data_IF_543461178024
#
_entry.id   IF_543461178024
#
_cell.length_a   1.000
_cell.length_b   1.000
_cell.length_c   1.000
_cell.angle_alpha   90.00
_cell.angle_beta   90.00
_cell.angle_gamma   90.00
#
_symmetry.space_group_name_H-M   'P 1'
#
loop_
_entity.id
_entity.type
_entity.pdbx_description
1 polymer ?
#
# COMPACT_ATOMS: atom_id res chain seq x y z
N UNK A 1 12.07 -43.71 -18.24
CA UNK A 1 11.73 -42.36 -18.64
C UNK A 1 10.29 -43.07 -19.84
N UNK A 2 9.15 -42.20 -18.51
CA UNK A 2 7.96 -42.58 -18.18
C UNK A 2 6.94 -41.34 -18.19
N UNK A 3 6.22 -41.02 -19.64
CA UNK A 3 4.69 -39.93 -19.69
C UNK A 3 5.42 -39.01 -18.80
N UNK A 4 5.42 -37.61 -19.98
CA UNK A 4 5.39 -36.12 -19.73
C UNK A 4 3.60 -36.34 -20.15
N UNK A 5 2.81 -36.30 -18.52
CA UNK A 5 1.77 -36.07 -18.71
C UNK A 5 1.67 -34.08 -18.31
N UNK A 6 1.25 -34.02 -19.62
CA UNK A 6 1.15 -32.33 -19.73
C UNK A 6 -0.38 -32.29 -19.19
N UNK A 7 -0.40 -32.03 -18.29
CA UNK A 7 -1.04 -31.33 -17.56
C UNK A 7 -1.46 -29.88 -17.77
N UNK A 8 -2.41 -29.69 -19.22
CA UNK A 8 -2.42 -28.30 -19.76
C UNK A 8 -2.51 -27.22 -18.06
N UNK A 9 -2.37 -26.69 -17.44
CA UNK A 9 -2.14 -25.86 -16.95
C UNK A 9 -2.54 -24.51 -17.98
N UNK A 10 -3.73 -24.58 -17.87
CA UNK A 10 -4.31 -23.25 -18.57
C UNK A 10 -4.38 -22.55 -16.99
N UNK A 11 -2.80 -22.44 -16.85
CA UNK A 11 -2.96 -20.77 -15.92
C UNK A 11 -4.36 -20.12 -16.62
N UNK A 12 -5.48 -20.19 -15.82
CA UNK A 12 -6.34 -18.87 -16.23
C UNK A 12 -5.82 -17.72 -15.92
N UNK A 13 -5.42 -17.26 -17.01
CA UNK A 13 -4.43 -16.02 -16.70
C UNK A 13 -5.85 -14.33 -16.45
N UNK A 14 -6.86 -15.06 -16.69
CA UNK A 14 -7.76 -14.16 -15.98
C UNK A 14 -8.61 -15.03 -15.34
N UNK A 15 -8.77 -15.16 -13.89
CA UNK A 15 -9.30 -15.75 -12.95
C UNK A 15 -10.88 -15.30 -13.01
N UNK A 16 -11.73 -15.94 -12.29
CA UNK A 16 -13.23 -16.13 -11.95
C UNK A 16 -13.63 -14.69 -11.75
N UNK A 17 -14.22 -14.19 -11.81
CA UNK A 17 -14.71 -12.77 -11.50
C UNK A 17 -14.67 -11.86 -10.26
N UNK A 18 -14.56 -12.62 -9.35
CA UNK A 18 -13.67 -12.52 -7.69
C UNK A 18 -12.31 -12.03 -7.75
N UNK A 19 -11.65 -12.65 -8.76
CA UNK A 19 -9.87 -12.51 -8.80
C UNK A 19 -9.53 -11.25 -9.51
N UNK A 20 -10.41 -10.84 -10.40
CA UNK A 20 -10.67 -9.12 -11.14
C UNK A 20 -11.27 -8.43 -9.94
N UNK A 21 -11.54 -8.71 -9.52
CA UNK A 21 -12.56 -7.43 -8.24
C UNK A 21 -11.29 -7.60 -6.95
N UNK A 22 -10.51 -8.61 -6.75
CA UNK A 22 -9.75 -8.13 -5.58
C UNK A 22 -8.01 -8.12 -6.14
N UNK A 23 -7.90 -7.67 -7.32
CA UNK A 23 -7.32 -7.33 -8.18
C UNK A 23 -7.25 -5.92 -8.42
N UNK A 24 -8.56 -5.24 -8.43
CA UNK A 24 -9.12 -3.78 -8.54
C UNK A 24 -8.81 -3.70 -7.42
N UNK A 25 -9.37 -3.80 -6.48
CA UNK A 25 -9.19 -3.21 -5.20
C UNK A 25 -7.95 -3.44 -4.52
N UNK A 26 -7.02 -3.64 -5.18
CA UNK A 26 -5.57 -3.89 -4.60
C UNK A 26 -4.71 -2.79 -5.18
N UNK A 27 -4.89 -2.70 -6.46
CA UNK A 27 -4.61 -1.66 -7.56
C UNK A 27 -4.97 -0.38 -6.93
N UNK A 28 -5.91 -0.56 -6.66
CA UNK A 28 -6.47 1.15 -6.08
C UNK A 28 -6.13 1.18 -4.66
N UNK A 29 -5.68 0.33 -4.01
CA UNK A 29 -5.40 0.48 -2.23
C UNK A 29 -4.04 0.91 -2.51
N UNK A 30 -3.17 0.39 -3.50
CA UNK A 30 -1.39 0.64 -3.58
C UNK A 30 -1.15 2.01 -4.43
N UNK A 31 -2.56 2.56 -5.44
CA UNK A 31 -2.17 3.55 -5.87
C UNK A 31 -2.39 5.00 -4.40
N UNK A 32 -3.82 4.47 -3.79
CA UNK A 32 -4.30 5.51 -2.54
C UNK A 32 -3.04 5.68 -2.00
N UNK A 33 -2.42 4.43 -1.54
CA UNK A 33 -1.37 4.28 -0.45
C UNK A 33 -0.02 5.01 -1.50
N UNK A 34 0.62 4.99 -1.97
CA UNK A 34 1.65 5.69 -3.46
C UNK A 34 1.18 7.66 -3.34
N UNK A 35 0.12 8.16 -3.33
CA UNK A 35 -0.43 9.17 -3.48
C UNK A 35 -0.55 9.98 -2.14
N UNK A 36 -0.76 9.00 -0.88
CA UNK A 36 -1.06 9.47 0.46
C UNK A 36 0.34 9.78 0.82
N UNK A 37 1.53 8.84 0.50
CA UNK A 37 3.24 9.10 0.76
C UNK A 37 3.89 10.29 0.16
N UNK A 38 3.64 10.22 -1.34
CA UNK A 38 3.99 11.05 -1.64
C UNK A 38 3.71 12.52 -1.30
N UNK A 39 2.26 13.12 -1.17
CA UNK A 39 1.63 13.68 -0.42
C UNK A 39 1.91 14.24 1.19
N UNK A 40 3.07 13.20 1.80
CA UNK A 40 2.70 13.26 3.14
C UNK A 40 4.34 13.54 2.77
N UNK A 41 5.45 12.94 1.89
CA UNK A 41 6.88 13.35 1.65
C UNK A 41 7.38 14.39 0.88
N UNK A 42 6.46 15.39 0.33
CA UNK A 42 6.93 16.39 -0.75
C UNK A 42 7.38 17.81 0.15
N UNK A 43 6.43 17.86 1.22
CA UNK A 43 6.59 19.26 2.22
C UNK A 43 8.45 18.54 2.97
N UNK A 44 8.44 17.20 2.84
CA UNK A 44 10.04 17.11 3.42
C UNK A 44 11.30 16.91 2.51
N UNK A 45 10.74 16.31 1.73
CA UNK A 45 12.57 15.72 0.28
C UNK A 45 12.05 16.05 -0.58
N UNK A 46 11.04 17.50 -0.76
CA UNK A 46 11.11 17.66 -1.83
C UNK A 46 10.62 17.39 -3.51
N UNK A 47 10.21 17.47 -4.35
CA UNK A 47 9.53 17.28 -5.57
C UNK A 47 11.16 16.18 -6.63
N UNK A 48 11.82 16.50 -6.51
CA UNK A 48 12.66 16.46 -7.10
C UNK A 48 13.42 14.51 -6.82
N UNK A 49 13.47 14.65 -5.08
CA UNK A 49 13.76 13.50 -4.81
C UNK A 49 12.67 12.36 -4.91
N UNK A 50 10.82 12.79 -4.61
CA UNK A 50 9.88 11.68 -4.96
C UNK A 50 9.90 11.42 -6.42
N UNK A 51 9.84 12.45 -7.64
CA UNK A 51 9.40 11.80 -8.39
C UNK A 51 10.78 11.23 -9.38
N UNK A 52 12.06 12.04 -8.45
CA UNK A 52 12.81 11.46 -9.44
C UNK A 52 13.88 9.84 -9.24
N UNK A 53 13.44 9.42 -7.98
CA UNK A 53 14.06 7.97 -6.81
C UNK A 53 13.24 7.42 -6.22
N UNK A 54 12.36 8.13 -5.68
CA UNK A 54 11.17 7.49 -4.92
C UNK A 54 10.23 6.71 -5.47
N UNK A 55 9.29 7.69 -6.80
CA UNK A 55 8.22 6.48 -7.63
C UNK A 55 9.16 5.44 -8.08
N UNK A 56 9.49 5.86 -9.16
CA UNK A 56 10.25 4.99 -10.15
C UNK A 56 10.74 3.85 -9.48
N UNK A 57 12.13 4.21 -7.93
CA UNK A 57 12.43 3.22 -7.59
C UNK A 57 10.79 1.96 -6.74
N UNK A 58 10.24 2.26 -6.68
CA UNK A 58 8.16 1.68 -6.20
C UNK A 58 8.28 1.15 -6.54
N UNK A 59 7.77 1.68 -8.13
CA UNK A 59 7.63 1.07 -9.54
C UNK A 59 8.46 -0.33 -9.63
N UNK A 60 9.25 -0.18 -9.84
CA UNK A 60 10.57 -1.09 -10.27
C UNK A 60 10.28 -1.96 -9.05
N UNK A 61 10.21 -1.89 -7.87
CA UNK A 61 10.35 -3.04 -6.54
C UNK A 61 8.75 -3.65 -6.79
N UNK A 62 7.51 -3.08 -7.05
CA UNK A 62 6.46 -3.77 -7.21
C UNK A 62 6.80 -4.49 -8.76
N UNK A 63 7.06 -4.02 -9.61
CA UNK A 63 7.56 -5.56 -10.77
C UNK A 63 7.99 -6.23 -10.55
N UNK A 64 9.14 -6.18 -9.77
CA UNK A 64 9.96 -7.19 -9.55
C UNK A 64 9.43 -8.21 -8.03
N UNK A 65 8.70 -7.53 -7.82
CA UNK A 65 7.60 -8.36 -5.89
C UNK A 65 6.92 -9.13 -7.06
N UNK A 66 5.93 -8.31 -8.31
CA UNK A 66 5.08 -9.30 -9.00
C UNK A 66 5.66 -10.40 -9.86
N UNK A 67 6.79 -10.72 -10.17
CA UNK A 67 7.39 -11.74 -10.53
C UNK A 67 8.19 -12.68 -10.23
N UNK A 68 8.41 -12.36 -8.52
CA UNK A 68 8.64 -12.99 -7.72
C UNK A 68 7.29 -14.33 -7.22
N UNK A 69 6.55 -13.02 -6.96
CA UNK A 69 4.85 -13.60 -6.61
C UNK A 69 4.60 -14.84 -7.90
N UNK A 70 4.44 -14.23 -8.92
CA UNK A 70 4.38 -15.35 -10.01
C UNK A 70 5.01 -16.77 -10.37
N UNK A 71 6.16 -16.54 -9.90
CA UNK A 71 7.26 -17.87 -9.61
C UNK A 71 6.82 -18.29 -8.52
N UNK A 72 6.89 -17.95 -7.39
CA UNK A 72 6.08 -18.97 -6.35
C UNK A 72 5.09 -19.48 -6.59
N UNK A 73 3.84 -18.58 -6.82
CA UNK A 73 2.77 -19.32 -7.61
C UNK A 73 2.66 -20.35 -8.28
N UNK A 74 3.54 -20.06 -9.31
CA UNK A 74 3.77 -21.37 -9.98
C UNK A 74 4.53 -22.79 -9.74
N UNK A 75 5.32 -22.22 -8.72
CA UNK A 75 5.97 -23.46 -8.21
C UNK A 75 5.21 -24.09 -7.42
N UNK A 76 4.30 -23.05 -6.42
CA UNK A 76 3.35 -23.83 -5.40
C UNK A 76 1.94 -24.79 -6.29
N UNK A 77 2.00 -24.35 -7.08
CA UNK A 77 1.08 -24.81 -7.81
C UNK A 77 1.46 -26.29 -8.67
N UNK A 78 2.44 -25.97 -9.18
CA UNK A 78 3.06 -27.73 -9.41
C UNK A 78 3.11 -28.64 -8.28
N UNK A 79 3.68 -28.07 -7.26
CA UNK A 79 4.08 -28.90 -6.39
C UNK A 79 2.44 -29.02 -5.53
N UNK A 80 1.43 -28.64 -5.52
CA UNK A 80 -0.47 -29.26 -5.09
C UNK A 80 -0.73 -30.03 -6.37
N UNK A 81 -0.11 -30.07 -7.13
CA UNK A 81 -0.99 -30.22 -8.96
C UNK A 81 -2.42 -29.59 -8.88
N UNK A 82 -2.76 -28.38 -8.35
CA UNK A 82 -3.74 -27.56 -8.72
C UNK A 82 -3.86 -26.21 -9.73
N UNK A 83 -4.53 -26.27 -10.33
CA UNK A 83 -4.42 -25.38 -11.72
C UNK A 83 -5.42 -23.50 -11.02
N UNK A 84 -5.93 -23.71 -9.14
CA UNK A 84 -6.72 -22.58 -8.92
C UNK A 84 -6.16 -21.91 -7.82
N UNK A 85 -4.48 -21.78 -8.38
CA UNK A 85 -3.87 -20.67 -7.71
C UNK A 85 -4.00 -19.42 -8.45
N UNK A 86 -4.67 -18.70 -7.02
CA UNK A 86 -4.81 -17.32 -7.40
C UNK A 86 -3.50 -16.45 -7.02
N UNK A 87 -2.75 -15.35 -7.16
CA UNK A 87 -1.77 -14.82 -6.57
C UNK A 87 -2.33 -13.18 -6.72
N UNK A 88 -2.38 -12.66 -5.36
CA UNK A 88 -2.56 -10.84 -5.03
C UNK A 88 -1.16 -10.88 -5.62
N UNK A 89 -1.76 -9.38 -6.63
CA UNK A 89 -0.49 -8.51 -6.71
C UNK A 89 0.45 -7.69 -5.52
N UNK A 90 1.52 -8.01 -5.91
CA UNK A 90 2.46 -6.75 -4.62
C UNK A 90 2.30 -5.42 -4.53
N UNK A 91 2.07 -5.10 -3.35
CA UNK A 91 1.59 -3.71 -2.73
C UNK A 91 2.71 -3.05 -1.57
N UNK A 92 2.39 -2.16 -1.71
CA UNK A 92 3.32 -1.36 -0.92
C UNK A 92 2.56 -1.97 0.62
N UNK A 93 3.51 -2.04 1.86
CA UNK A 93 2.68 -1.78 3.10
C UNK A 93 2.88 -0.53 3.42
N UNK A 94 1.37 0.09 3.58
CA UNK A 94 1.28 0.76 3.74
C UNK A 94 1.21 1.10 5.47
N UNK A 95 1.01 0.45 6.54
CA UNK A 95 1.48 0.67 7.64
C UNK A 95 2.63 0.70 8.31
N UNK A 96 3.55 0.05 7.03
CA UNK A 96 5.37 -0.23 7.30
C UNK A 96 5.46 1.42 6.85
N UNK A 97 5.21 1.44 5.74
CA UNK A 97 5.52 3.27 4.92
C UNK A 97 5.46 4.29 5.77
N UNK A 98 4.24 4.36 6.69
CA UNK A 98 4.04 5.79 7.34
C UNK A 98 4.41 5.13 8.63
N UNK A 99 5.02 4.46 9.35
CA UNK A 99 5.42 3.89 10.48
C UNK A 99 7.07 4.18 10.44
N UNK A 100 7.21 4.27 9.15
CA UNK A 100 8.86 4.64 8.46
C UNK A 100 9.00 6.33 8.28
N UNK A 101 7.89 7.12 8.07
CA UNK A 101 7.82 8.35 7.48
C UNK A 101 8.26 8.95 8.82
N UNK A 102 7.13 8.48 9.80
CA UNK A 102 6.99 9.67 11.17
C UNK A 102 8.00 8.96 11.82
N UNK A 103 8.65 7.56 11.90
CA UNK A 103 9.35 7.33 13.20
C UNK A 103 10.97 7.72 12.79
N UNK A 104 11.50 7.85 11.12
CA UNK A 104 12.45 7.97 10.87
C UNK A 104 12.81 9.50 9.96
N UNK A 105 11.86 9.27 9.45
CA UNK A 105 12.05 10.39 7.66
C UNK A 105 11.99 12.17 8.80
N UNK A 106 10.76 11.96 9.12
CA UNK A 106 9.94 13.56 10.21
C UNK A 106 11.04 13.70 11.08
N UNK A 107 11.22 12.81 11.92
CA UNK A 107 12.44 13.69 13.11
C UNK A 107 13.55 13.86 12.82
N UNK A 108 14.42 13.29 11.63
CA UNK A 108 15.78 13.14 11.12
C UNK A 108 15.79 14.82 10.31
N UNK A 109 14.44 14.94 10.00
CA UNK A 109 13.86 16.06 9.03
C UNK A 109 14.19 17.81 10.28
N UNK A 110 13.20 17.47 10.79
CA UNK A 110 12.86 18.13 11.90
C UNK A 110 14.37 18.77 12.76
N UNK A 111 15.13 17.40 13.45
CA UNK A 111 16.61 17.79 13.72
C UNK A 111 17.73 18.43 13.29
N UNK A 112 17.89 17.83 11.81
CA UNK A 112 18.40 19.21 10.77
C UNK A 112 18.01 20.83 11.04
N UNK A 113 16.35 20.66 11.26
CA UNK A 113 15.71 22.02 10.73
C UNK A 113 16.67 23.00 12.24
N UNK A 114 16.44 22.35 13.30
CA UNK A 114 16.74 22.70 14.69
C UNK A 114 18.69 23.07 14.76
N UNK A 115 19.27 22.05 13.63
CA UNK A 115 20.44 22.56 13.67
C UNK A 115 21.13 23.71 12.89
N UNK A 116 20.12 24.61 12.58
CA UNK A 116 20.43 25.17 11.36
C UNK A 116 21.50 25.35 10.61
N UNK A 117 21.83 23.84 10.03
CA UNK A 117 23.05 23.40 9.31
C UNK A 117 22.28 23.36 7.67
N UNK A 118 22.54 24.58 7.37
CA UNK A 118 21.43 25.11 6.00
C UNK A 118 22.45 24.05 4.72
N UNK A 119 21.69 23.65 4.14
CA UNK A 119 21.27 23.69 2.55
C UNK A 119 21.18 22.33 1.57
N UNK A 120 21.37 21.20 2.85
CA UNK A 120 21.31 19.78 2.34
C UNK A 120 20.08 18.86 3.41
N UNK A 121 19.38 19.64 4.02
CA UNK A 121 18.25 18.83 4.62
C UNK A 121 17.50 17.67 4.02
N UNK A 122 17.53 17.92 2.92
CA UNK A 122 16.47 16.75 2.04
C UNK A 122 17.47 15.75 2.04
N UNK A 123 18.10 16.28 1.31
CA UNK A 123 19.06 15.11 1.09
C UNK A 123 19.53 14.33 2.08
N UNK A 124 19.66 14.71 3.27
CA UNK A 124 20.56 14.56 4.31
C UNK A 124 18.97 13.45 4.80
N UNK A 125 17.92 13.85 4.99
CA UNK A 125 16.97 12.81 5.49
C UNK A 125 17.04 11.71 4.68
N UNK A 126 17.07 11.72 3.11
CA UNK A 126 16.99 10.57 2.00
C UNK A 126 17.65 9.66 2.40
N UNK A 127 19.34 10.08 2.70
CA UNK A 127 20.59 9.10 2.77
C UNK A 127 20.74 8.64 4.29
N UNK A 128 19.75 9.34 4.96
CA UNK A 128 19.49 8.50 6.31
C UNK A 128 18.12 7.42 6.31
N UNK A 129 17.42 7.52 5.62
CA UNK A 129 15.95 7.22 5.26
C UNK A 129 16.35 5.99 4.52
N UNK A 130 17.38 5.52 3.35
CA UNK A 130 18.05 4.68 2.22
C UNK A 130 18.08 3.27 2.96
N UNK A 131 19.46 3.62 3.69
CA UNK A 131 20.23 2.61 4.71
C UNK A 131 19.15 2.13 5.65
N UNK A 132 18.28 2.60 6.06
CA UNK A 132 17.61 2.28 7.21
C UNK A 132 16.63 1.32 6.84
N UNK A 133 16.36 2.18 5.67
CA UNK A 133 15.19 0.91 5.18
C UNK A 133 15.77 -0.48 4.92
N UNK A 134 17.37 -0.17 4.09
CA UNK A 134 17.64 -1.77 3.83
C UNK A 134 17.79 -2.53 4.71
N UNK A 135 18.59 -2.07 6.08
CA UNK A 135 18.55 -2.95 7.36
C UNK A 135 17.16 -3.34 7.81
N UNK A 136 16.46 -2.61 8.19
CA UNK A 136 14.99 -3.12 8.32
C UNK A 136 14.29 -4.22 6.97
N UNK A 137 15.00 -4.45 5.90
CA UNK A 137 14.72 -5.29 5.34
C UNK A 137 15.77 -6.71 5.75
N UNK A 138 17.22 -6.31 5.90
CA UNK A 138 17.71 -7.30 6.39
C UNK A 138 17.23 -7.74 7.20
N UNK A 139 16.79 -7.33 8.66
CA UNK A 139 16.03 -7.41 9.68
C UNK A 139 15.27 -8.32 9.51
N UNK A 140 14.44 -8.36 8.26
CA UNK A 140 13.23 -8.62 8.22
C UNK A 140 13.39 -10.61 7.80
N UNK A 141 14.49 -10.09 7.29
CA UNK A 141 15.16 -11.60 6.16
C UNK A 141 15.46 -12.60 7.25
N UNK A 142 16.53 -11.88 8.37
CA UNK A 142 16.93 -13.03 9.35
C UNK A 142 15.68 -13.44 10.58
N UNK A 143 14.72 -12.83 10.69
CA UNK A 143 13.61 -12.65 11.87
C UNK A 143 12.56 -13.89 10.79
N UNK A 144 12.63 -13.67 9.86
CA UNK A 144 12.15 -15.03 8.66
C UNK A 144 12.55 -16.18 9.22
N UNK A 145 14.08 -16.39 9.30
CA UNK A 145 13.81 -17.60 10.19
C UNK A 145 13.23 -18.13 11.12
N UNK A 146 12.84 -17.35 11.66
CA UNK A 146 12.21 -18.10 12.95
C UNK A 146 10.90 -17.35 12.81
N UNK A 147 10.34 -17.60 11.98
CA UNK A 147 8.85 -17.14 11.47
C UNK A 147 7.64 -18.42 11.67
N UNK A 148 8.08 -19.62 11.14
CA UNK A 148 7.54 -20.86 11.09
C UNK A 148 7.38 -21.21 12.69
N UNK A 149 8.17 -20.96 13.49
CA UNK A 149 8.65 -21.26 14.92
C UNK A 149 7.50 -20.32 15.64
N UNK A 150 7.38 -19.31 15.43
CA UNK A 150 6.74 -18.81 16.10
C UNK A 150 5.10 -18.49 15.77
N UNK A 151 5.15 -18.51 14.57
CA UNK A 151 3.17 -19.15 13.79
C UNK A 151 3.32 -20.37 14.45
N UNK A 152 3.67 -21.16 14.86
CA UNK A 152 3.42 -22.50 15.28
C UNK A 152 3.12 -22.19 16.97
N UNK A 153 3.92 -21.56 17.29
CA UNK A 153 3.89 -21.58 18.94
C UNK A 153 2.87 -20.46 19.64
N UNK A 154 2.71 -19.42 18.66
CA UNK A 154 1.57 -18.19 19.16
C UNK A 154 -0.08 -19.00 18.47
N UNK A 155 -0.50 -18.74 19.47
CA UNK A 155 -2.56 -19.31 18.93
C UNK A 155 -3.06 -18.24 18.09
N UNK A 156 -3.71 -18.56 17.12
CA UNK A 156 -4.50 -17.62 16.21
C UNK A 156 -5.20 -16.49 16.49
N UNK A 157 -5.27 -16.54 17.91
CA UNK A 157 -6.49 -16.45 18.95
C UNK A 157 -5.73 -14.53 19.17
N UNK A 158 -4.30 -15.06 19.73
CA UNK A 158 -3.43 -13.67 20.46
C UNK A 158 -2.94 -12.96 19.28
N UNK A 159 -2.50 -13.68 18.00
CA UNK A 159 -2.51 -12.51 16.72
C UNK A 159 -3.45 -11.92 16.31
N UNK A 160 -4.47 -12.37 16.12
CA UNK A 160 -5.36 -11.21 15.65
C UNK A 160 -6.03 -9.69 16.40
N UNK A 161 -6.02 -9.92 17.48
CA UNK A 161 -5.57 -8.53 17.96
C UNK A 161 -4.66 -7.63 17.68
N UNK A 162 -3.90 -7.83 17.57
CA UNK A 162 -2.46 -7.53 17.55
C UNK A 162 -2.83 -6.81 16.03
N UNK A 163 -3.50 -7.63 14.93
CA UNK A 163 -3.37 -7.31 13.47
C UNK A 163 -4.37 -5.98 12.91
N UNK A 164 -5.70 -6.66 13.98
CA UNK A 164 -6.76 -5.49 13.89
C UNK A 164 -6.52 -4.40 14.78
N UNK A 165 -6.00 -4.71 15.70
CA UNK A 165 -5.61 -2.91 16.69
C UNK A 165 -4.55 -2.28 15.76
N UNK A 166 -2.91 -2.55 15.41
CA UNK A 166 -2.32 -1.79 14.42
C UNK A 166 -2.75 -1.47 12.85
N UNK A 167 -3.70 -2.34 12.41
CA UNK A 167 -4.39 -1.97 11.29
C UNK A 167 -5.03 -1.06 11.83
N UNK A 168 -6.26 -1.39 12.66
CA UNK A 168 -6.93 0.12 12.80
C UNK A 168 -6.43 1.43 13.00
N UNK A 169 -5.78 1.30 14.33
CA UNK A 169 -4.45 2.51 14.79
C UNK A 169 -3.82 3.06 13.35
N UNK A 170 -3.32 2.16 12.93
CA UNK A 170 -2.65 3.42 11.66
C UNK A 170 -3.04 3.10 10.34
N UNK A 171 -3.93 2.20 9.70
CA UNK A 171 -4.80 2.79 8.47
C UNK A 171 -6.21 3.39 9.01
N UNK A 172 -7.16 3.09 9.60
CA UNK A 172 -8.45 3.80 9.74
C UNK A 172 -8.04 5.11 10.61
N UNK A 173 -6.97 5.29 11.17
CA UNK A 173 -6.58 6.59 12.19
C UNK A 173 -6.59 7.55 11.04
N UNK A 174 -5.24 7.25 10.42
CA UNK A 174 -4.02 8.28 9.85
C UNK A 174 -5.01 8.75 8.58
N UNK A 175 -5.69 7.96 7.77
CA UNK A 175 -6.70 7.95 6.92
C UNK A 175 -7.78 8.69 7.15
N UNK A 176 -8.44 8.26 8.39
CA UNK A 176 -9.35 9.23 8.65
C UNK A 176 -9.83 10.58 9.14
N UNK A 177 -8.37 11.16 9.89
CA UNK A 177 -8.00 11.99 10.16
C UNK A 177 -8.52 13.48 8.92
N UNK A 178 -7.30 12.87 7.90
CA UNK A 178 -7.33 13.94 6.59
C UNK A 178 -9.02 14.10 6.22
N UNK A 179 -9.81 12.76 6.32
CA UNK A 179 -11.59 12.74 6.01
C UNK A 179 -11.96 13.55 6.32
N UNK A 180 -12.03 13.64 7.92
CA UNK A 180 -12.81 14.76 8.93
C UNK A 180 -13.21 15.79 8.38
N UNK A 181 -12.03 16.29 7.27
CA UNK A 181 -11.89 17.59 7.44
C UNK A 181 -13.13 17.95 6.06
N UNK A 182 -13.58 16.96 5.28
CA UNK A 182 -14.08 17.16 4.54
C UNK A 182 -15.30 15.65 4.04
N UNK A 183 -16.02 15.48 5.10
CA UNK A 183 -16.45 14.34 5.38
C UNK A 183 -17.59 14.22 4.51
N UNK A 184 -18.26 15.33 3.22
CA UNK A 184 -19.43 15.13 1.90
C UNK A 184 -18.68 14.02 0.88
N UNK A 185 -17.38 13.99 0.74
CA UNK A 185 -16.41 14.05 -0.14
C UNK A 185 -16.32 12.21 0.09
N UNK A 186 -16.12 11.79 1.25
CA UNK A 186 -15.94 10.44 1.44
C UNK A 186 -16.82 9.71 1.70
N UNK A 187 -17.85 10.52 1.95
CA UNK A 187 -19.27 9.82 2.64
C UNK A 187 -19.90 8.71 1.73
N UNK A 188 -19.84 9.25 0.32
CA UNK A 188 -20.10 8.92 -0.83
C UNK A 188 -19.17 7.78 -1.56
N UNK A 189 -17.87 7.69 -1.80
CA UNK A 189 -17.79 6.12 -2.20
C UNK A 189 -17.82 5.44 -0.52
N UNK A 190 -17.55 5.69 0.57
CA UNK A 190 -17.97 4.85 1.69
C UNK A 190 -19.04 4.36 1.55
N UNK A 191 -20.40 5.12 1.04
CA UNK A 191 -21.85 4.00 1.17
C UNK A 191 -21.42 3.06 0.05
N UNK A 192 -20.80 3.85 -1.27
CA UNK A 192 -21.02 2.87 -2.68
C UNK A 192 -20.11 1.49 -2.13
N UNK A 193 -18.98 1.94 -1.38
CA UNK A 193 -18.33 0.35 -1.08
C UNK A 193 -18.71 -0.36 0.11
N UNK A 194 -19.78 -0.09 0.75
CA UNK A 194 -20.93 -0.57 2.05
C UNK A 194 -21.38 -1.03 1.54
N UNK A 195 -22.47 -0.82 0.38
CA UNK A 195 -23.42 -1.29 -0.45
C UNK A 195 -23.09 -2.42 -1.16
N UNK A 196 -21.60 -2.31 -2.28
CA UNK A 196 -21.04 -3.00 -2.71
C UNK A 196 -20.65 -4.52 -2.07
N UNK A 197 -20.10 -4.15 -0.53
CA UNK A 197 -20.26 -5.31 0.14
C UNK A 197 -21.16 -6.32 0.69
N UNK A 198 -22.08 -5.32 0.81
CA UNK A 198 -23.31 -6.37 1.12
C UNK A 198 -24.28 -6.75 -0.50
N UNK A 199 -24.24 -6.04 -1.49
CA UNK A 199 -25.05 -6.49 -2.59
C UNK A 199 -24.08 -6.44 -3.42
N UNK A 200 -23.66 -7.49 -4.08
CA UNK A 200 -23.07 -8.25 -5.60
C UNK A 200 -23.94 -7.50 -6.44
N UNK A 201 -23.36 -5.94 -6.66
CA UNK A 201 -24.06 -5.54 -8.38
C UNK A 201 -23.19 -5.97 -9.39
N UNK A 202 -23.79 -6.90 -10.56
CA UNK A 202 -23.41 -6.86 -11.43
C UNK A 202 -21.83 -7.34 -12.18
N UNK A 203 -21.24 -6.34 -13.04
CA UNK A 203 -20.16 -6.94 -13.66
C UNK A 203 -19.41 -6.02 -13.82
N UNK A 204 -19.82 -4.30 -12.71
CA UNK A 204 -19.06 -3.19 -12.62
C UNK A 204 -18.22 -3.45 -10.84
N UNK A 205 -17.16 -3.66 -11.07
CA UNK A 205 -15.90 -3.63 -9.87
C UNK A 205 -16.64 -2.24 -8.80
N UNK A 206 -16.99 -2.71 -7.86
CA UNK A 206 -17.78 -1.60 -6.89
C UNK A 206 -16.34 -0.17 -6.56
N UNK A 207 -15.45 -0.63 -6.12
CA UNK A 207 -14.10 -0.02 -6.18
C UNK A 207 -13.57 0.97 -7.49
N UNK A 208 -14.36 0.46 -8.51
CA UNK A 208 -14.07 1.69 -9.58
C UNK A 208 -15.33 2.45 -9.50
N UNK A 209 -16.27 2.25 -9.48
CA UNK A 209 -17.40 2.90 -9.07
C UNK A 209 -17.30 4.29 -7.89
N UNK A 210 -16.64 3.42 -6.60
CA UNK A 210 -16.32 4.38 -6.10
C UNK A 210 -15.45 5.53 -6.20
N UNK A 211 -14.52 4.97 -6.70
CA UNK A 211 -13.31 5.84 -6.96
C UNK A 211 -13.93 6.92 -8.35
N UNK A 212 -14.91 6.40 -9.09
CA UNK A 212 -15.18 7.34 -10.39
C UNK A 212 -16.49 8.65 -9.39
N UNK A 213 -17.17 7.96 -8.66
CA UNK A 213 -18.17 8.80 -8.32
C UNK A 213 -17.23 9.74 -6.99
N UNK A 214 -16.38 9.54 -6.38
CA UNK A 214 -15.97 10.05 -5.18
C UNK A 214 -15.15 10.97 -5.90
N UNK A 215 -14.31 10.83 -7.23
CA UNK A 215 -13.45 12.25 -8.10
C UNK A 215 -14.45 12.47 -8.44
N UNK A 216 -15.61 12.27 -9.02
CA UNK A 216 -16.78 13.08 -9.55
C UNK A 216 -17.30 14.24 -9.13
N UNK A 217 -17.42 13.81 -7.42
CA UNK A 217 -17.93 14.55 -7.09
C UNK A 217 -17.30 15.92 -6.04
N UNK A 218 -15.93 15.41 -5.81
CA UNK A 218 -14.84 15.99 -5.66
C UNK A 218 -15.01 17.38 -6.64
N UNK A 219 -14.42 17.18 -7.76
CA UNK A 219 -14.45 17.76 -9.24
C UNK A 219 -16.06 18.77 -9.06
N UNK A 220 -17.23 18.01 -9.17
CA UNK A 220 -18.46 18.77 -8.78
C UNK A 220 -18.76 20.13 -7.96
N UNK A 221 -17.87 19.65 -6.66
CA UNK A 221 -17.72 20.49 -5.48
C UNK A 221 -16.82 21.26 -5.25
N UNK A 222 -15.71 21.72 -6.15
CA UNK A 222 -14.41 21.86 -5.84
C UNK A 222 -13.68 22.44 -4.35
N UNK A 223 -14.40 21.53 -3.61
CA UNK A 223 -14.22 21.76 -2.05
C UNK A 223 -13.07 21.73 -1.36
N UNK A 224 -12.02 20.71 -2.16
CA UNK A 224 -10.83 20.11 -1.85
C UNK A 224 -9.24 21.47 -2.42
N UNK A 225 -10.06 22.04 -3.26
CA UNK A 225 -9.28 23.01 -3.64
C UNK A 225 -8.79 24.91 -2.56
N UNK A 226 -9.61 24.77 -1.63
CA UNK A 226 -9.71 25.88 -1.09
C UNK A 226 -9.06 25.37 0.43
N UNK A 227 -9.04 23.91 1.17
CA UNK A 227 -8.22 23.63 2.05
C UNK A 227 -6.94 22.93 1.99
N UNK A 228 -6.44 22.49 1.13
CA UNK A 228 -5.40 22.23 0.72
C UNK A 228 -4.73 23.90 -0.01
N UNK A 229 -4.81 25.27 -0.26
CA UNK A 229 -4.28 26.09 -0.52
C UNK A 229 -4.09 27.02 1.05
N UNK A 230 -5.18 26.33 2.36
CA UNK A 230 -4.84 26.99 3.59
C UNK A 230 -3.49 26.73 4.51
N UNK A 231 -3.59 24.98 4.43
CA UNK A 231 -2.74 24.25 4.98
C UNK A 231 -1.01 24.93 4.39
N UNK A 232 -1.05 24.78 3.28
CA UNK A 232 -0.02 25.50 2.34
C UNK A 232 0.41 27.33 2.81
N UNK A 233 -0.30 27.86 3.94
CA UNK A 233 -0.34 28.81 4.51
C UNK A 233 -0.04 29.16 5.65
N UNK A 234 0.04 27.54 6.21
CA UNK A 234 0.02 27.49 7.69
C UNK A 234 1.21 26.66 8.39
N UNK A 235 1.94 26.27 7.26
CA UNK A 235 3.20 25.54 7.25
C UNK A 235 4.29 26.60 6.85
#
# INVERSE_FOLDING_TARGET
>A
MDKCTLIKFNLPIVGARGDIDDFVALFINNLSTLLAVILTLQPILGDQIIYGMILPGTGLAMLWGNFYYVYMARKFAFKEQRGDVFVMPYGICTSGAFAFIYAIISPTYYDCLSTNDTVYFQELAWNVALPSNFITGIVLLLLCVFGEFIRKNTPSVALLPFISGFGFAILALNEYLPIAETPIVALLPFIIIMLGYFVTYGSLHTAFVALAAGTGLDWATSLNQGCIAREAIHL
#
